data_IF_036027545111
#
_entry.id   IF_036027545111
#
_cell.length_a   1.000
_cell.length_b   1.000
_cell.length_c   1.000
_cell.angle_alpha   90.00
_cell.angle_beta   90.00
_cell.angle_gamma   90.00
#
_symmetry.space_group_name_H-M   'P 1'
#
loop_
_entity.id
_entity.type
_entity.pdbx_description
1 polymer ?
#
# COMPACT_ATOMS: atom_id res chain seq x y z
N UNK A 1 9.30 -44.95 12.90
CA UNK A 1 8.16 -43.97 12.96
C UNK A 1 8.96 -42.45 12.80
N UNK A 2 8.85 -41.86 12.24
CA UNK A 2 9.71 -40.55 12.04
C UNK A 2 8.63 -39.42 12.35
N UNK A 3 8.51 -38.97 14.13
CA UNK A 3 7.78 -37.84 14.40
C UNK A 3 8.36 -36.84 13.50
N UNK A 4 7.64 -35.68 12.77
CA UNK A 4 7.22 -34.83 11.83
C UNK A 4 7.38 -33.85 12.98
N UNK A 5 8.44 -32.85 13.27
CA UNK A 5 8.23 -32.08 13.84
C UNK A 5 7.91 -30.45 13.32
N UNK A 6 6.61 -30.32 13.68
CA UNK A 6 5.55 -29.22 13.08
C UNK A 6 6.53 -28.07 14.18
N UNK A 7 7.20 -27.48 13.55
CA UNK A 7 7.54 -26.30 14.04
C UNK A 7 5.93 -25.38 13.98
N UNK A 8 6.03 -24.80 15.08
CA UNK A 8 4.38 -23.79 15.15
C UNK A 8 4.78 -22.93 14.22
N UNK A 9 3.59 -22.23 13.52
CA UNK A 9 3.48 -21.44 12.59
C UNK A 9 4.46 -19.98 13.24
N UNK A 10 5.46 -19.31 12.62
CA UNK A 10 5.42 -18.28 12.96
C UNK A 10 4.68 -17.13 13.65
N UNK A 11 4.99 -16.54 14.69
CA UNK A 11 3.72 -15.51 15.29
C UNK A 11 3.88 -14.23 14.23
N UNK A 12 2.30 -13.89 13.79
CA UNK A 12 2.38 -13.09 12.88
C UNK A 12 3.55 -11.84 13.45
N UNK A 13 4.31 -10.95 12.69
CA UNK A 13 4.97 -9.78 12.43
C UNK A 13 4.42 -8.98 12.71
N UNK A 14 2.87 -8.77 12.56
CA UNK A 14 2.29 -7.50 12.74
C UNK A 14 0.91 -7.69 13.02
N UNK A 15 0.37 -6.81 13.76
CA UNK A 15 -1.33 -7.19 14.28
C UNK A 15 -2.25 -6.12 13.74
N UNK A 16 -3.30 -5.83 13.09
CA UNK A 16 -3.74 -4.64 12.98
C UNK A 16 -5.43 -5.29 13.47
N UNK A 17 -5.53 -3.95 14.70
CA UNK A 17 -6.96 -4.09 15.38
C UNK A 17 -8.07 -3.16 14.58
N UNK A 18 -8.88 -3.54 14.59
CA UNK A 18 -9.70 -2.68 13.38
C UNK A 18 -11.39 -3.30 13.56
N UNK A 19 -12.25 -2.85 13.54
CA UNK A 19 -14.21 -3.15 13.38
C UNK A 19 -14.26 -3.11 11.76
N UNK A 20 -13.49 -2.59 11.04
CA UNK A 20 -13.33 -3.12 9.61
C UNK A 20 -12.53 -4.43 9.00
N UNK A 21 -12.43 -5.61 8.76
CA UNK A 21 -11.21 -6.48 8.50
C UNK A 21 -11.10 -6.21 6.73
N UNK A 22 -11.40 -5.84 6.24
CA UNK A 22 -11.88 -6.14 4.72
C UNK A 22 -11.80 -4.50 4.44
N UNK A 23 -11.91 -3.29 5.00
CA UNK A 23 -11.25 -2.13 4.52
C UNK A 23 -9.85 -1.92 5.08
N UNK A 24 -9.37 -2.75 6.34
CA UNK A 24 -7.94 -2.80 6.50
C UNK A 24 -7.26 -3.63 5.67
N UNK A 25 -7.68 -4.94 5.21
CA UNK A 25 -6.97 -5.24 4.58
C UNK A 25 -6.64 -4.45 2.57
N UNK A 26 -7.74 -3.78 2.49
CA UNK A 26 -7.56 -3.11 1.31
C UNK A 26 -6.83 -1.68 1.54
N UNK A 27 -6.89 -1.22 2.91
CA UNK A 27 -5.99 0.24 2.87
C UNK A 27 -4.62 -0.18 3.36
N UNK A 28 -3.98 -1.33 4.21
CA UNK A 28 -2.60 -1.62 4.58
C UNK A 28 -1.86 -2.46 3.23
N UNK A 29 -2.52 -3.06 2.67
CA UNK A 29 -1.78 -4.25 2.11
C UNK A 29 -2.67 -4.17 0.53
N UNK A 30 -3.88 -3.74 0.28
CA UNK A 30 -3.83 -3.13 -1.24
C UNK A 30 -4.25 -4.75 -1.40
N UNK A 31 -5.05 -5.24 -0.93
CA UNK A 31 -5.65 -7.09 -1.41
C UNK A 31 -6.52 -7.36 -0.53
N UNK A 32 -7.48 -8.22 -0.80
CA UNK A 32 -8.50 -8.71 0.21
C UNK A 32 -8.01 -9.55 1.20
N UNK A 33 -9.14 -9.91 2.05
CA UNK A 33 -9.27 -10.34 3.21
C UNK A 33 -7.98 -11.87 3.11
N UNK A 34 -8.91 -12.87 2.20
CA UNK A 34 -8.18 -13.81 2.06
C UNK A 34 -7.13 -13.77 1.70
N UNK A 35 -6.16 -12.74 1.00
CA UNK A 35 -4.95 -12.88 0.25
C UNK A 35 -4.39 -12.38 1.45
N UNK A 36 -4.24 -12.12 2.61
CA UNK A 36 -3.22 -11.62 3.32
C UNK A 36 -1.86 -12.35 3.52
N UNK A 37 -0.72 -11.18 3.81
CA UNK A 37 0.27 -12.25 3.64
C UNK A 37 0.30 -13.12 5.21
N UNK A 38 0.50 -14.25 5.22
CA UNK A 38 0.76 -15.14 6.47
C UNK A 38 1.16 -14.09 7.49
N UNK A 39 2.32 -13.59 7.23
CA UNK A 39 3.06 -12.43 8.37
C UNK A 39 2.36 -11.57 9.42
N UNK A 40 0.96 -11.34 8.55
CA UNK A 40 -0.36 -10.18 9.19
C UNK A 40 -1.01 -10.77 10.01
N UNK A 41 -1.82 -10.28 10.42
CA UNK A 41 -3.24 -11.18 11.11
C UNK A 41 -4.00 -9.88 11.41
N UNK A 42 -5.36 -9.97 11.20
CA UNK A 42 -6.09 -9.12 11.22
C UNK A 42 -6.98 -9.48 12.67
N UNK A 43 -7.11 -8.40 13.83
CA UNK A 43 -7.91 -8.80 14.95
C UNK A 43 -9.35 -7.75 14.70
N UNK A 44 -10.70 -8.15 14.71
CA UNK A 44 -11.49 -7.18 14.82
C UNK A 44 -12.92 -7.89 15.32
N UNK A 45 -12.48 -8.67 16.61
CA UNK A 45 -13.09 -8.86 18.00
C UNK A 45 -12.84 -9.16 19.30
N UNK A 46 -13.35 -9.03 20.30
CA UNK A 46 -12.88 -8.73 21.56
C UNK A 46 -12.36 -9.89 22.24
N UNK A 47 -12.58 -11.23 21.37
CA UNK A 47 -11.87 -12.39 21.80
C UNK A 47 -10.44 -12.19 21.20
N UNK A 48 -10.16 -12.43 20.10
CA UNK A 48 -9.42 -12.21 19.79
C UNK A 48 -8.41 -11.10 20.35
N UNK A 49 -8.37 -10.09 21.30
CA UNK A 49 -7.53 -9.04 21.67
C UNK A 49 -6.30 -10.23 22.88
N UNK A 50 -6.79 -11.24 23.64
CA UNK A 50 -5.86 -11.56 24.27
C UNK A 50 -4.95 -12.82 23.61
N UNK A 51 -5.70 -13.01 22.33
CA UNK A 51 -4.04 -13.69 21.00
C UNK A 51 -2.83 -13.12 20.72
N UNK A 52 -3.07 -11.66 20.70
CA UNK A 52 -2.31 -10.70 20.46
C UNK A 52 -1.35 -10.37 21.71
N UNK A 53 0.30 -11.07 21.25
CA UNK A 53 1.18 -11.38 22.24
C UNK A 53 1.80 -9.80 23.02
N UNK A 54 1.90 -9.89 24.17
CA UNK A 54 2.55 -8.68 24.88
C UNK A 54 4.16 -8.12 23.66
N UNK A 55 3.91 -6.64 23.54
CA UNK A 55 5.00 -6.18 23.22
C UNK A 55 5.13 -6.31 21.56
N UNK A 56 3.89 -7.37 20.98
CA UNK A 56 3.36 -7.44 19.77
C UNK A 56 3.57 -6.13 18.88
N UNK A 57 4.17 -5.99 17.54
CA UNK A 57 3.81 -4.91 16.73
C UNK A 57 2.21 -4.46 16.32
N UNK A 58 1.60 -3.65 16.70
CA UNK A 58 0.25 -3.34 16.73
C UNK A 58 -0.19 -1.99 15.77
N UNK A 59 -1.14 -2.24 14.83
CA UNK A 59 -1.61 -0.97 14.03
C UNK A 59 -2.98 -1.18 14.71
N UNK A 60 -3.54 0.06 15.01
CA UNK A 60 -5.01 0.40 14.78
C UNK A 60 -5.91 1.07 14.41
N UNK A 61 -6.85 0.84 13.26
CA UNK A 61 -7.63 1.21 12.43
C UNK A 61 -9.44 1.13 12.62
N UNK A 62 -9.64 2.67 12.85
CA UNK A 62 -11.37 2.18 12.48
C UNK A 62 -12.08 2.75 11.27
N UNK A 63 -13.11 2.28 11.51
CA UNK A 63 -13.74 2.60 10.08
C UNK A 63 -15.12 2.89 10.87
N UNK A 64 -15.54 4.32 10.74
CA UNK A 64 -16.91 4.60 11.26
C UNK A 64 -16.95 4.89 12.96
N UNK A 65 -17.83 5.10 13.49
CA UNK A 65 -17.78 5.39 14.97
C UNK A 65 -17.51 4.43 15.92
N UNK A 66 -16.63 4.61 16.89
CA UNK A 66 -16.10 4.18 17.67
C UNK A 66 -17.39 2.93 18.60
N UNK A 67 -16.92 1.80 18.90
CA UNK A 67 -17.81 1.41 19.83
C UNK A 67 -17.04 0.01 20.56
N UNK A 68 -17.90 -0.70 21.68
CA UNK A 68 -17.03 -1.60 22.70
C UNK A 68 -16.20 -2.26 22.44
N UNK A 69 -15.38 -2.65 21.18
CA UNK A 69 -14.79 -3.45 20.42
C UNK A 69 -13.45 -2.33 20.67
N UNK A 70 -13.30 -1.01 20.11
CA UNK A 70 -12.55 0.15 20.22
C UNK A 70 -12.06 0.77 21.63
N UNK A 71 -13.33 0.70 22.56
CA UNK A 71 -13.30 0.83 23.78
C UNK A 71 -12.31 0.06 24.76
N UNK A 72 -12.49 -1.16 24.27
CA UNK A 72 -12.10 -2.40 25.13
C UNK A 72 -10.41 -2.60 24.31
N UNK A 73 -10.13 -2.61 23.68
CA UNK A 73 -8.62 -2.20 22.91
C UNK A 73 -7.92 -0.87 23.68
N UNK A 74 -8.82 0.21 23.49
CA UNK A 74 -8.33 1.15 24.74
C UNK A 74 -7.74 0.84 26.03
N UNK A 75 -8.22 0.19 26.98
CA UNK A 75 -8.45 -0.46 27.71
C UNK A 75 -7.13 -1.71 28.15
N UNK A 76 -6.80 -2.38 27.12
CA UNK A 76 -6.02 -3.42 27.22
C UNK A 76 -4.40 -3.11 26.99
N UNK A 77 -4.67 -1.72 26.20
CA UNK A 77 -3.32 -0.64 26.03
C UNK A 77 -3.20 -0.08 27.05
N UNK A 78 -3.81 -0.02 28.04
CA UNK A 78 -3.44 0.49 28.97
C UNK A 78 -2.92 -0.54 30.34
N UNK A 79 -3.30 -2.08 30.13
CA UNK A 79 -2.77 -2.86 30.91
C UNK A 79 -1.54 -3.94 30.51
N UNK A 80 -1.42 -3.59 29.53
CA UNK A 80 -0.24 -4.68 28.97
C UNK A 80 0.30 -3.38 27.64
N UNK A 81 1.86 -3.14 27.26
CA UNK A 81 2.05 -2.97 26.49
C UNK A 81 2.55 -3.56 25.22
N UNK A 82 2.38 -2.69 24.11
CA UNK A 82 2.36 -3.21 22.54
C UNK A 82 3.25 -2.31 22.13
N UNK A 83 4.04 -2.46 20.68
CA UNK A 83 4.84 -2.11 19.84
C UNK A 83 3.42 -0.79 18.79
N UNK A 84 3.93 0.22 19.08
CA UNK A 84 2.75 1.22 18.23
C UNK A 84 3.48 2.07 17.46
N UNK A 85 4.23 2.00 16.84
CA UNK A 85 5.34 3.07 16.54
C UNK A 85 4.29 2.76 14.97
N UNK A 86 3.81 3.40 14.89
CA UNK A 86 2.97 3.40 13.30
C UNK A 86 3.85 3.76 11.90
N UNK A 87 4.74 4.79 12.14
CA UNK A 87 5.47 5.20 11.24
C UNK A 87 6.46 3.93 11.07
N UNK A 88 7.29 3.08 12.05
CA UNK A 88 8.07 1.75 11.67
C UNK A 88 7.42 0.78 10.64
N UNK A 89 6.08 0.42 11.39
CA UNK A 89 5.17 -0.37 10.56
C UNK A 89 4.63 -0.30 9.45
N UNK A 90 4.24 1.21 8.92
CA UNK A 90 3.89 1.77 7.60
C UNK A 90 4.87 1.34 6.52
N UNK A 91 6.72 1.94 7.47
CA UNK A 91 7.61 1.32 6.47
C UNK A 91 7.41 -0.06 6.35
N UNK A 92 7.50 -0.52 6.65
CA UNK A 92 7.26 -2.32 6.56
C UNK A 92 6.74 -2.72 5.48
N UNK A 93 5.10 -2.08 5.62
CA UNK A 93 3.98 -2.02 4.76
C UNK A 93 4.59 -1.78 3.27
N UNK A 94 5.12 -0.59 3.52
CA UNK A 94 5.82 0.04 2.44
C UNK A 94 6.83 -0.96 1.65
N UNK A 95 7.88 -0.90 2.45
CA UNK A 95 8.69 -2.36 1.86
C UNK A 95 8.28 -3.83 1.64
N UNK A 96 7.34 -3.95 1.87
CA UNK A 96 6.44 -5.04 1.68
C UNK A 96 5.80 -5.28 0.16
N UNK A 97 5.13 -3.95 0.23
CA UNK A 97 4.39 -3.69 -1.45
C UNK A 97 5.76 -3.06 -3.19
N UNK A 98 6.73 -2.62 -2.12
CA UNK A 98 7.79 -2.45 -3.22
C UNK A 98 8.36 -3.79 -3.85
N UNK A 99 8.51 -4.39 -3.00
CA UNK A 99 8.94 -5.70 -3.27
C UNK A 99 7.91 -6.61 -4.03
N UNK A 100 6.24 -6.47 -3.27
CA UNK A 100 5.67 -7.30 -4.23
C UNK A 100 4.90 -6.42 -6.08
N UNK A 101 4.97 -5.46 -6.30
CA UNK A 101 4.99 -4.82 -6.77
C UNK A 101 6.24 -4.33 -8.66
N UNK A 102 7.23 -4.20 -7.79
CA UNK A 102 8.72 -4.65 -8.50
C UNK A 102 8.63 -5.61 -9.43
N UNK A 103 7.67 -6.27 -10.00
CA UNK A 103 7.92 -7.28 -10.75
C UNK A 103 7.56 -6.59 -12.62
N UNK A 104 6.75 -5.27 -12.18
CA UNK A 104 6.13 -4.58 -13.34
C UNK A 104 6.70 -3.37 -13.90
N UNK A 105 7.49 -3.19 -12.96
CA UNK A 105 8.92 -2.43 -14.01
C UNK A 105 9.17 -2.72 -16.01
N UNK A 106 8.79 -2.35 -16.73
CA UNK A 106 8.62 -2.64 -18.03
C UNK A 106 10.44 -2.17 -17.79
N UNK A 107 11.05 -3.21 -18.63
CA UNK A 107 12.46 -3.09 -18.86
C UNK A 107 12.47 -2.10 -19.86
N UNK A 108 13.09 -1.22 -19.87
CA UNK A 108 12.94 -0.07 -21.02
C UNK A 108 13.29 -0.89 -22.14
N UNK A 109 13.15 -0.98 -23.19
CA UNK A 109 13.62 -1.77 -24.66
C UNK A 109 14.54 -0.68 -24.58
N UNK A 110 16.01 -0.91 -24.54
CA UNK A 110 17.32 -0.35 -24.91
C UNK A 110 16.55 0.05 -26.56
N UNK A 111 16.24 1.29 -26.74
CA UNK A 111 16.25 1.93 -28.17
C UNK A 111 17.19 0.99 -29.25
N UNK A 112 17.22 0.63 -30.24
CA UNK A 112 18.13 0.18 -30.42
C UNK A 112 19.04 1.52 -31.25
N UNK A 113 19.92 1.87 -30.83
CA UNK A 113 20.44 2.83 -31.99
C UNK A 113 20.63 3.12 -33.20
N UNK A 114 20.29 4.53 -33.76
CA UNK A 114 19.44 4.25 -34.91
C UNK A 114 21.04 3.90 -35.57
N UNK A 115 20.86 3.22 -36.58
CA UNK A 115 22.16 3.13 -37.94
C UNK A 115 22.55 4.11 -38.63
N UNK A 116 23.77 4.97 -39.12
CA UNK A 116 23.81 6.06 -39.66
C UNK A 116 23.16 5.81 -40.98
N UNK A 117 21.96 6.33 -40.94
CA UNK A 117 21.04 6.97 -42.32
C UNK A 117 22.00 7.55 -43.20
N UNK A 118 22.42 7.08 -44.18
CA UNK A 118 23.16 7.26 -45.52
C UNK A 118 22.55 8.64 -45.91
N UNK A 119 23.20 9.79 -45.75
CA UNK A 119 22.50 11.06 -46.74
C UNK A 119 22.13 10.85 -48.01
N UNK A 120 21.39 11.26 -48.02
CA UNK A 120 20.60 11.34 -49.79
C UNK A 120 19.91 13.26 -49.25
N UNK A 121 20.60 13.58 -49.87
CA UNK A 121 20.68 14.87 -50.36
C UNK A 121 19.82 15.43 -51.92
N UNK A 122 18.77 16.18 -51.66
CA UNK A 122 18.40 16.86 -52.63
C UNK A 122 16.98 17.51 -52.73
N UNK A 123 16.56 18.71 -53.21
CA UNK A 123 16.46 19.60 -51.83
C UNK A 123 14.75 20.09 -52.59
N UNK A 124 14.38 21.61 -52.01
CA UNK A 124 13.78 22.49 -52.03
C UNK A 124 12.10 22.24 -52.18
N UNK A 125 10.90 23.15 -51.73
CA UNK A 125 10.52 24.36 -52.00
C UNK A 125 10.04 24.63 -50.64
N UNK A 126 9.76 26.40 -50.38
CA UNK A 126 9.54 26.94 -49.50
C UNK A 126 7.82 27.14 -49.99
N UNK A 127 7.51 27.05 -48.46
CA UNK A 127 6.61 28.49 -48.54
C UNK A 127 6.14 28.51 -47.02
N UNK A 128 6.35 29.43 -46.24
CA UNK A 128 5.15 29.67 -45.17
C UNK A 128 3.92 31.01 -45.84
N UNK A 129 2.77 30.96 -44.97
CA UNK A 129 2.44 31.79 -43.70
C UNK A 129 1.38 30.91 -43.11
N UNK A 130 1.66 31.31 -41.38
CA UNK A 130 0.43 31.66 -40.80
C UNK A 130 -0.91 31.12 -41.17
N UNK A 131 -1.65 30.58 -39.60
CA UNK A 131 -2.66 31.48 -39.07
C UNK A 131 -2.57 30.93 -37.54
N UNK A 132 -2.71 31.98 -36.61
CA UNK A 132 -3.71 32.12 -35.21
C UNK A 132 -4.24 31.00 -34.53
N UNK A 133 -4.30 30.89 -33.29
CA UNK A 133 -4.61 31.77 -32.24
C UNK A 133 -5.03 30.62 -30.91
N UNK A 134 -4.00 31.34 -29.70
CA UNK A 134 -4.54 31.12 -28.77
C UNK A 134 -5.69 31.51 -27.92
N UNK A 135 -6.83 30.57 -27.76
CA UNK A 135 -7.78 30.71 -27.00
C UNK A 135 -8.06 30.68 -25.53
N UNK A 136 -7.63 31.62 -24.69
CA UNK A 136 -7.69 31.88 -23.26
C UNK A 136 -9.04 31.77 -22.95
N UNK A 137 -9.61 30.83 -22.08
CA UNK A 137 -10.68 30.34 -21.71
C UNK A 137 -10.80 31.43 -19.90
N UNK A 138 -11.42 32.01 -19.53
CA UNK A 138 -11.25 32.39 -18.24
C UNK A 138 -12.25 31.37 -17.07
N UNK A 139 -11.12 31.31 -16.38
CA UNK A 139 -11.27 30.39 -15.04
C UNK A 139 -12.74 31.10 -14.19
N UNK A 140 -13.73 30.98 -14.15
CA UNK A 140 -14.49 31.44 -13.36
C UNK A 140 -14.95 30.99 -11.71
N UNK A 141 -14.10 31.57 -10.75
CA UNK A 141 -14.70 31.32 -9.56
C UNK A 141 -15.66 31.47 -8.86
N UNK A 142 -16.43 30.32 -8.47
CA UNK A 142 -17.62 29.69 -7.54
C UNK A 142 -16.82 30.82 -6.07
N UNK A 143 -17.95 31.18 -5.30
CA UNK A 143 -17.84 31.04 -3.90
C UNK A 143 -17.59 32.35 -3.74
N UNK A 144 -18.52 33.17 -3.59
CA UNK A 144 -19.19 34.29 -2.80
C UNK A 144 -20.01 33.94 -1.36
#
# INVERSE_FOLDING_TARGET
MSSASSKPPAAPGLYVVTNNPQAAAIDFFHCDLELMPAWARIVSDVSGIPAIPTDAKVINRWYGAGGLFEQLWREERQRRKFDMDYAAHVATLQAWHDKRWAVDAPATPAEPSPAPSASVSSPSAASHPDQAAPSSLPRKSRWS
#
